data_IF_474815668980
#
_entry.id   IF_474815668980
#
_cell.length_a   1.000
_cell.length_b   1.000
_cell.length_c   1.000
_cell.angle_alpha   90.00
_cell.angle_beta   90.00
_cell.angle_gamma   90.00
#
_symmetry.space_group_name_H-M   'P 1'
#
loop_
_entity.id
_entity.type
_entity.pdbx_description
1 polymer ?
#
# COMPACT_ATOMS: atom_id res chain seq x y z
N UNK A 1 -15.39 5.49 30.40
CA UNK A 1 -16.20 6.75 29.39
C UNK A 1 -14.82 7.13 28.58
N UNK A 2 -13.39 7.75 28.94
CA UNK A 2 -12.14 7.95 28.20
C UNK A 2 -11.53 7.01 27.22
N UNK A 3 -11.65 5.95 27.52
CA UNK A 3 -10.91 5.32 26.86
C UNK A 3 -11.46 4.66 25.40
N UNK A 4 -12.74 4.67 25.55
CA UNK A 4 -14.04 4.76 24.20
C UNK A 4 -14.13 5.69 23.45
N UNK A 5 -14.02 6.69 24.19
CA UNK A 5 -13.61 8.29 22.96
C UNK A 5 -12.32 8.21 22.70
N UNK A 6 -10.97 8.33 23.09
CA UNK A 6 -9.98 8.21 22.77
C UNK A 6 -10.03 6.97 21.44
N UNK A 7 -10.77 5.88 21.50
CA UNK A 7 -10.67 4.75 20.61
C UNK A 7 -11.51 5.72 19.11
N UNK A 8 -12.59 6.08 19.59
CA UNK A 8 -13.39 6.94 18.40
C UNK A 8 -12.48 7.46 17.95
N UNK A 9 -12.24 8.46 18.64
CA UNK A 9 -11.22 9.40 18.13
C UNK A 9 -10.10 8.89 16.81
N UNK A 10 -8.98 8.18 17.25
CA UNK A 10 -8.10 7.54 16.62
C UNK A 10 -8.73 6.78 15.52
N UNK A 11 -9.88 5.72 15.59
CA UNK A 11 -10.36 5.42 14.59
C UNK A 11 -11.10 6.51 13.23
N UNK A 12 -11.81 7.68 14.08
CA UNK A 12 -12.18 8.41 13.49
C UNK A 12 -11.18 8.99 12.62
N UNK A 13 -9.74 9.21 13.33
CA UNK A 13 -8.96 9.95 12.25
C UNK A 13 -8.11 8.92 11.26
N UNK A 14 -7.43 7.80 11.76
CA UNK A 14 -7.10 6.74 10.42
C UNK A 14 -8.11 6.72 9.20
N UNK A 15 -9.42 6.56 9.67
CA UNK A 15 -10.31 6.58 8.13
C UNK A 15 -10.64 7.98 7.68
N UNK A 16 -10.62 9.00 8.12
CA UNK A 16 -10.71 10.48 7.71
C UNK A 16 -9.24 11.45 7.17
N UNK A 17 -8.08 11.08 7.69
CA UNK A 17 -6.85 11.65 7.75
C UNK A 17 -6.42 11.65 6.35
N UNK A 18 -6.51 9.90 5.26
CA UNK A 18 -5.51 9.85 4.29
C UNK A 18 -7.20 11.11 3.04
N UNK A 19 -8.35 11.01 3.12
CA UNK A 19 -9.15 12.01 2.49
C UNK A 19 -8.55 13.43 2.50
N UNK A 20 -8.35 13.82 3.92
CA UNK A 20 -8.02 15.40 4.43
C UNK A 20 -6.40 15.28 3.87
N UNK A 21 -5.29 14.55 3.44
CA UNK A 21 -4.37 14.64 2.42
C UNK A 21 -4.13 14.38 1.40
N UNK A 22 -5.33 14.03 0.71
CA UNK A 22 -6.19 14.12 -0.44
C UNK A 22 -5.16 15.08 -1.70
N UNK A 23 -5.59 16.43 -0.91
CA UNK A 23 -5.47 18.00 -1.76
C UNK A 23 -3.81 18.33 -1.53
N UNK A 24 -3.20 18.16 0.00
CA UNK A 24 -1.98 18.68 -0.24
C UNK A 24 -1.02 17.49 -0.31
N UNK A 25 -1.47 16.06 -1.00
CA UNK A 25 -0.34 15.14 -1.62
C UNK A 25 -0.58 15.29 -3.25
N UNK A 26 -1.56 15.75 -3.67
CA UNK A 26 -1.89 16.29 -5.00
C UNK A 26 -0.55 17.54 -5.57
N UNK A 27 -0.51 18.51 -4.58
CA UNK A 27 0.02 19.21 -4.71
C UNK A 27 1.78 19.31 -4.50
N UNK A 28 1.81 18.18 -4.58
CA UNK A 28 3.35 17.20 -4.44
C UNK A 28 3.84 17.11 -5.81
N UNK A 29 4.72 18.11 -6.27
CA UNK A 29 5.46 17.85 -8.03
C UNK A 29 5.96 16.27 -8.40
N UNK A 30 5.44 16.23 -9.44
CA UNK A 30 6.01 14.37 -9.93
C UNK A 30 6.96 13.98 -9.59
N UNK A 31 7.96 15.10 -9.93
CA UNK A 31 9.38 14.74 -9.93
C UNK A 31 10.06 14.59 -8.59
N UNK A 32 9.55 15.20 -7.20
CA UNK A 32 9.69 14.57 -6.37
C UNK A 32 8.92 13.33 -5.86
N UNK A 33 7.73 13.44 -6.06
CA UNK A 33 6.85 12.01 -5.75
C UNK A 33 7.72 10.77 -6.59
N UNK A 34 8.32 11.20 -7.19
CA UNK A 34 8.92 9.80 -8.36
C UNK A 34 10.41 9.74 -7.71
N UNK A 35 11.26 10.74 -7.11
CA UNK A 35 12.19 10.21 -6.24
C UNK A 35 11.97 9.95 -5.14
N UNK A 36 11.14 10.03 -4.11
CA UNK A 36 10.43 9.62 -2.93
C UNK A 36 10.52 7.92 -3.40
N UNK A 37 9.23 7.28 -4.32
CA UNK A 37 9.27 6.20 -4.71
C UNK A 37 10.39 5.24 -5.55
N UNK A 38 11.09 6.00 -6.25
CA UNK A 38 12.57 5.16 -6.61
C UNK A 38 13.24 5.20 -5.79
N UNK A 39 12.98 5.57 -4.46
CA UNK A 39 14.05 5.17 -3.45
C UNK A 39 13.83 3.94 -2.24
N UNK A 40 12.25 4.30 -2.10
CA UNK A 40 11.39 3.47 -1.41
C UNK A 40 11.73 2.07 -2.63
N UNK A 41 11.13 2.05 -3.15
CA UNK A 41 11.00 0.93 -4.09
C UNK A 41 12.61 0.44 -4.91
N UNK A 42 13.32 0.49 -5.28
CA UNK A 42 14.64 0.48 -5.09
C UNK A 42 15.04 -0.10 -3.25
N UNK A 43 14.82 0.36 -2.35
CA UNK A 43 15.42 -0.46 -1.08
C UNK A 43 14.17 -1.66 -0.87
N UNK A 44 13.02 -1.48 -0.86
CA UNK A 44 12.01 -2.22 -0.97
C UNK A 44 12.46 -3.61 -1.90
N UNK A 45 12.69 -3.78 -3.15
CA UNK A 45 13.21 -4.54 -3.98
C UNK A 45 14.13 -4.91 -4.07
N UNK A 46 14.99 -4.51 -3.61
CA UNK A 46 16.61 -4.57 -4.01
C UNK A 46 17.12 -5.90 -4.20
N UNK A 47 16.74 -6.77 -3.24
CA UNK A 47 16.54 -8.68 -4.04
C UNK A 47 16.21 -8.83 -5.07
N UNK A 48 15.19 -8.48 -4.91
CA UNK A 48 14.30 -8.64 -6.29
C UNK A 48 15.36 -8.87 -7.77
N UNK A 49 15.76 -7.17 -7.55
CA UNK A 49 16.36 -6.35 -8.68
C UNK A 49 17.41 -7.44 -8.64
N UNK A 50 18.33 -7.45 -7.80
CA UNK A 50 19.63 -8.61 -7.98
C UNK A 50 19.40 -9.63 -8.42
N UNK A 51 18.24 -10.71 -8.17
CA UNK A 51 17.80 -11.88 -8.66
C UNK A 51 17.23 -11.94 -9.81
N UNK A 52 16.56 -10.63 -10.47
CA UNK A 52 16.40 -10.56 -11.77
C UNK A 52 14.55 -11.03 -11.54
N UNK A 53 14.09 -11.47 -10.79
CA UNK A 53 12.89 -11.00 -10.30
C UNK A 53 11.82 -10.29 -10.79
N UNK A 54 12.50 -9.28 -11.23
CA UNK A 54 11.71 -7.54 -11.93
C UNK A 54 11.58 -8.14 -13.36
N UNK A 55 12.35 -9.25 -14.25
CA UNK A 55 11.90 -8.99 -15.24
C UNK A 55 10.47 -9.47 -15.81
N UNK A 56 9.79 -10.04 -15.31
CA UNK A 56 8.07 -9.99 -16.21
C UNK A 56 7.94 -8.61 -15.87
N UNK A 57 8.11 -7.43 -16.03
CA UNK A 57 7.62 -5.83 -16.12
C UNK A 57 8.68 -5.05 -17.13
N UNK A 58 9.53 -5.94 -17.68
CA UNK A 58 10.33 -5.34 -19.08
C UNK A 58 9.28 -5.15 -19.90
N UNK A 59 9.28 -3.99 -20.67
CA UNK A 59 8.33 -3.63 -21.40
C UNK A 59 6.88 -3.56 -20.94
N UNK A 60 6.53 -3.96 -19.80
CA UNK A 60 5.09 -4.18 -18.88
C UNK A 60 5.16 -2.48 -18.13
N UNK A 61 3.61 -2.29 -18.05
CA UNK A 61 3.42 -0.80 -17.48
C UNK A 61 2.49 -1.60 -16.34
N UNK A 62 3.11 -1.27 -15.09
CA UNK A 62 1.85 -1.57 -14.25
C UNK A 62 1.39 -0.21 -13.34
N UNK A 63 -0.06 -0.07 -13.26
CA UNK A 63 -0.62 0.99 -13.11
C UNK A 63 -1.23 1.23 -11.44
N UNK A 64 -0.60 1.98 -10.56
CA UNK A 64 -0.81 1.79 -9.42
C UNK A 64 -1.81 3.16 -8.99
N UNK A 65 -2.68 2.90 -8.09
CA UNK A 65 -3.47 3.62 -7.64
C UNK A 65 -4.34 4.24 -6.24
N UNK A 66 -3.42 4.85 -5.75
CA UNK A 66 -4.42 5.19 -4.35
C UNK A 66 -5.13 6.05 -4.35
N UNK A 67 -6.46 5.33 -4.36
CA UNK A 67 -7.88 6.15 -4.24
C UNK A 67 -8.59 7.09 -3.23
N UNK A 68 -8.17 6.86 -2.30
CA UNK A 68 -8.08 8.07 -1.13
C UNK A 68 -7.50 9.33 -1.52
N UNK A 69 -6.12 9.44 -1.71
CA UNK A 69 -5.35 10.29 -2.09
C UNK A 69 -5.62 10.76 -3.50
N UNK A 70 -5.91 9.82 -4.40
CA UNK A 70 -6.19 10.53 -6.01
C UNK A 70 -4.76 10.32 -6.65
N UNK A 71 -3.68 9.80 -5.74
CA UNK A 71 -2.63 9.73 -6.58
C UNK A 71 -2.36 8.28 -7.92
N UNK A 72 -1.91 8.49 -8.68
CA UNK A 72 -1.74 7.26 -9.94
C UNK A 72 -0.71 7.51 -10.28
N UNK A 73 0.34 5.99 -10.84
CA UNK A 73 1.61 6.62 -11.18
C UNK A 73 1.66 5.18 -11.84
N UNK A 74 2.64 4.78 -13.03
CA UNK A 74 2.75 4.03 -13.42
C UNK A 74 4.32 3.17 -13.44
N UNK A 75 4.57 1.78 -12.78
CA UNK A 75 5.94 1.73 -12.96
C UNK A 75 6.04 0.45 -13.77
N UNK A 76 7.56 0.56 -14.25
CA UNK A 76 7.70 -0.71 -15.41
C UNK A 76 9.52 -0.91 -14.56
N UNK A 77 10.22 -1.95 -15.59
CA UNK A 77 11.34 -2.25 -15.08
C UNK A 77 12.29 -2.47 -16.64
N UNK A 78 13.53 -1.74 -16.47
CA UNK A 78 14.40 -1.72 -17.34
C UNK A 78 16.05 -1.15 -16.57
N UNK A 79 16.30 -2.55 -16.26
CA UNK A 79 17.65 -2.57 -14.93
C UNK A 79 17.42 -1.83 -13.72
N UNK A 80 16.14 -0.65 -13.43
CA UNK A 80 15.91 -0.51 -12.36
C UNK A 80 14.50 -0.18 -12.56
N UNK A 81 13.82 0.52 -11.51
CA UNK A 81 12.37 0.54 -11.20
C UNK A 81 12.18 1.91 -11.71
N UNK A 82 11.07 2.09 -12.93
CA UNK A 82 11.29 3.02 -13.98
C UNK A 82 9.72 3.68 -13.49
N UNK A 83 9.61 5.28 -13.12
CA UNK A 83 8.38 5.53 -12.60
C UNK A 83 7.63 6.69 -13.35
N UNK A 84 6.52 6.99 -13.77
CA UNK A 84 5.71 7.88 -14.55
C UNK A 84 4.44 8.51 -14.21
N UNK A 85 4.11 9.27 -14.27
CA UNK A 85 2.78 9.86 -14.35
C UNK A 85 2.11 9.73 -14.87
N UNK A 86 2.67 9.28 -16.30
CA UNK A 86 1.73 8.91 -17.41
C UNK A 86 2.69 7.39 -18.46
N UNK A 87 1.82 6.64 -19.14
CA UNK A 87 1.92 5.92 -19.97
C UNK A 87 1.22 5.81 -21.10
N UNK A 88 1.54 5.14 -22.48
CA UNK A 88 0.66 4.90 -23.39
C UNK A 88 -0.12 3.70 -23.45
N UNK A 89 0.47 2.95 -22.43
CA UNK A 89 -0.16 1.45 -22.21
C UNK A 89 -0.57 1.28 -21.09
N UNK A 90 -1.13 0.37 -20.73
CA UNK A 90 -1.67 0.20 -18.83
C UNK A 90 -2.01 -1.76 -19.29
N UNK A 91 -0.41 -2.80 -18.76
CA UNK A 91 -1.40 -4.19 -18.99
C UNK A 91 -1.51 -4.49 -17.69
N UNK A 92 -1.42 -3.79 -16.78
CA UNK A 92 -2.05 -4.30 -15.52
C UNK A 92 -2.45 -2.83 -14.16
N UNK A 93 -3.08 -3.11 -13.61
CA UNK A 93 -3.46 -2.14 -12.29
C UNK A 93 -3.90 -2.92 -11.39
N UNK A 94 -3.17 -1.85 -10.27
CA UNK A 94 -3.58 -2.13 -8.67
C UNK A 94 -4.47 -0.91 -7.87
N UNK A 95 -5.38 -0.97 -7.29
CA UNK A 95 -5.95 -0.25 -6.90
C UNK A 95 -6.28 -0.27 -5.59
N UNK A 96 -6.10 0.30 -4.74
CA UNK A 96 -6.08 0.07 -3.07
C UNK A 96 -6.54 1.56 -2.59
N UNK A 97 -7.13 1.69 -1.01
CA UNK A 97 -6.89 3.15 -0.11
C UNK A 97 -5.07 3.06 0.33
N UNK A 98 -4.88 3.89 0.58
CA UNK A 98 -3.49 4.21 1.63
C UNK A 98 -3.17 3.39 2.54
N UNK A 99 -4.10 2.89 3.48
CA UNK A 99 -4.05 2.34 5.00
C UNK A 99 -3.94 1.32 4.49
N UNK A 100 -4.87 0.38 3.15
CA UNK A 100 -4.51 -1.52 3.03
C UNK A 100 -3.07 -1.35 2.62
N UNK A 101 -2.50 0.03 1.80
CA UNK A 101 -0.88 -0.29 1.16
C UNK A 101 -0.04 -0.68 1.96
N UNK A 102 -0.60 0.24 3.06
CA UNK A 102 0.44 0.22 4.25
C UNK A 102 0.26 -1.03 5.14
N UNK A 103 -1.01 -1.26 5.39
CA UNK A 103 -0.91 -2.95 6.00
C UNK A 103 -0.35 -3.72 5.04
N UNK A 104 -0.75 -3.92 4.17
CA UNK A 104 -0.21 -5.03 3.32
C UNK A 104 1.95 -4.92 3.49
N UNK A 105 2.63 -3.53 3.23
CA UNK A 105 3.58 -3.34 3.46
C UNK A 105 4.30 -3.63 5.07
N UNK A 106 3.39 -3.51 5.78
CA UNK A 106 3.95 -4.13 7.38
C UNK A 106 3.48 -5.13 7.66
N UNK A 107 2.63 -6.19 6.49
CA UNK A 107 2.20 -7.53 7.04
C UNK A 107 1.39 -8.01 8.04
N UNK A 108 0.74 -6.41 7.97
CA UNK A 108 -0.42 -6.47 9.18
C UNK A 108 -1.82 -7.42 8.59
N UNK A 109 -1.63 -7.26 7.10
CA UNK A 109 -2.89 -7.98 6.29
C UNK A 109 -2.07 -8.62 4.63
N UNK A 110 -3.17 -9.54 4.76
CA UNK A 110 -2.37 -10.32 3.25
C UNK A 110 -2.67 -10.05 1.88
N UNK A 111 -2.39 -9.56 1.12
CA UNK A 111 -2.40 -9.03 -0.19
C UNK A 111 -3.59 -9.80 -0.71
N UNK A 112 -3.70 -11.33 -0.72
CA UNK A 112 -4.84 -12.31 -0.87
C UNK A 112 -6.27 -12.09 0.06
N UNK A 113 -6.18 -11.79 1.08
CA UNK A 113 -7.19 -11.58 1.66
C UNK A 113 -8.04 -10.12 1.24
N UNK A 114 -7.05 -9.11 1.44
CA UNK A 114 -7.45 -7.48 0.59
C UNK A 114 -7.95 -7.62 -0.94
N UNK A 115 -7.59 -8.63 -1.25
CA UNK A 115 -7.88 -8.78 -2.65
C UNK A 115 -9.87 -9.59 -2.97
N UNK A 116 -9.76 -10.38 -1.90
CA UNK A 116 -10.81 -11.41 -1.67
C UNK A 116 -12.11 -10.22 -1.01
N UNK A 117 -11.24 -9.58 -0.31
CA UNK A 117 -12.77 -8.28 0.27
C UNK A 117 -12.83 -7.21 -0.47
N UNK A 118 -12.23 -6.96 -1.71
CA UNK A 118 -12.25 -5.97 -2.61
C UNK A 118 -11.60 -4.57 -2.55
N UNK A 119 -10.58 -4.58 -1.03
CA UNK A 119 -9.81 -3.63 -0.46
C UNK A 119 -9.03 -3.51 -1.90
N UNK A 120 -8.26 -4.91 -2.27
CA UNK A 120 -7.20 -4.39 -3.44
C UNK A 120 -7.98 -4.69 -4.62
N UNK A 121 -7.91 -3.87 -5.59
CA UNK A 121 -8.36 -4.60 -7.11
C UNK A 121 -7.24 -4.29 -7.60
N UNK A 122 -7.16 -5.60 -8.77
CA UNK A 122 -6.00 -5.95 -9.55
C UNK A 122 -7.58 -6.05 -11.07
N UNK A 123 -6.89 -5.48 -12.28
CA UNK A 123 -7.57 -5.46 -13.71
C UNK A 123 -6.64 -5.36 -14.49
N UNK A 124 -6.28 -6.20 -15.74
CA UNK A 124 -6.00 -6.20 -16.74
C UNK A 124 -5.27 -7.58 -17.16
N UNK A 125 -3.80 -7.83 -17.22
CA UNK A 125 -3.25 -8.67 -17.49
C UNK A 125 -3.21 -9.86 -16.22
N UNK A 126 -3.86 -11.41 -15.98
CA UNK A 126 -3.79 -11.81 -14.98
C UNK A 126 -2.46 -12.35 -14.81
N UNK A 127 -1.89 -13.04 -15.49
CA UNK A 127 -0.30 -13.51 -15.24
C UNK A 127 0.54 -12.26 -14.50
N UNK A 128 0.27 -11.21 -15.27
CA UNK A 128 1.17 -10.40 -14.74
C UNK A 128 0.58 -9.72 -13.61
N UNK A 129 -0.64 -9.75 -12.85
CA UNK A 129 -1.19 -9.67 -12.02
C UNK A 129 -0.71 -10.28 -10.67
N UNK A 130 -0.73 -11.70 -11.08
CA UNK A 130 -0.15 -12.88 -10.04
C UNK A 130 1.56 -12.62 -9.93
N UNK A 131 2.22 -12.04 -10.79
CA UNK A 131 3.85 -11.96 -10.85
C UNK A 131 3.85 -10.99 -9.68
N UNK A 132 3.35 -9.64 -10.11
CA UNK A 132 3.08 -8.61 -8.69
C UNK A 132 2.98 -8.86 -7.53
N UNK A 133 1.60 -9.99 -6.99
CA UNK A 133 1.21 -10.35 -6.38
C UNK A 133 2.39 -11.13 -5.53
N UNK A 134 2.58 -12.81 -6.28
CA UNK A 134 3.90 -12.89 -5.48
C UNK A 134 5.09 -12.35 -5.23
N UNK A 135 5.93 -11.09 -6.28
CA UNK A 135 6.51 -10.22 -5.53
C UNK A 135 6.64 -9.47 -4.49
N UNK A 136 5.38 -8.99 -4.03
CA UNK A 136 4.22 -8.29 -2.91
C UNK A 136 5.02 -9.53 -1.40
N UNK A 137 3.89 -10.89 -2.17
CA UNK A 137 4.38 -11.42 -1.12
C UNK A 137 6.04 -11.74 -1.02
N UNK A 138 6.99 -12.00 -1.34
CA UNK A 138 8.11 -12.26 -1.00
C UNK A 138 9.05 -11.31 -0.53
N UNK A 139 8.30 -9.76 0.02
CA UNK A 139 9.28 -8.78 -0.25
C UNK A 139 9.87 -9.17 1.45
N UNK A 140 11.01 -9.42 1.44
CA UNK A 140 11.44 -9.44 3.33
C UNK A 140 12.15 -7.72 3.86
N UNK A 141 10.81 -8.28 4.70
CA UNK A 141 10.53 -6.67 5.79
C UNK A 141 11.77 -6.81 6.32
N UNK A 142 12.55 -7.83 6.97
CA UNK A 142 13.86 -7.93 7.18
C UNK A 142 14.92 -6.77 7.07
N UNK A 143 14.76 -7.31 5.18
CA UNK A 143 15.96 -6.28 4.50
C UNK A 143 16.35 -5.11 4.44
N UNK A 144 14.87 -4.27 4.88
CA UNK A 144 14.09 -3.14 4.50
C UNK A 144 15.36 -2.50 5.69
N UNK A 145 15.91 -0.92 5.40
CA UNK A 145 16.65 -0.22 5.75
C UNK A 145 16.25 -0.05 7.89
N UNK A 146 16.39 0.29 8.92
CA UNK A 146 16.06 0.26 10.14
C UNK A 146 15.48 1.16 9.92
N UNK A 147 15.07 2.18 9.45
CA UNK A 147 14.29 3.62 9.21
C UNK A 147 13.69 3.23 8.89
N UNK A 148 13.10 2.32 8.12
CA UNK A 148 12.23 1.77 7.10
C UNK A 148 11.39 1.11 7.48
N UNK A 149 12.09 0.06 8.07
CA UNK A 149 11.24 -1.08 8.82
C UNK A 149 10.30 -0.03 10.27
N UNK A 150 11.30 0.78 10.48
CA UNK A 150 10.54 1.23 11.87
C UNK A 150 9.31 2.27 11.59
N UNK A 151 9.44 2.94 10.66
CA UNK A 151 8.29 3.77 9.50
C UNK A 151 7.02 2.52 9.45
N UNK A 152 7.33 2.23 8.73
CA UNK A 152 6.53 0.72 7.98
C UNK A 152 5.94 0.79 9.30
N UNK A 153 6.39 -0.41 10.43
CA UNK A 153 5.58 -0.67 11.34
C UNK A 153 4.93 -0.13 12.56
N UNK A 154 5.70 0.85 12.62
CA UNK A 154 4.68 2.14 13.24
C UNK A 154 3.62 2.30 12.93
N UNK A 155 3.63 2.66 10.94
CA UNK A 155 2.20 3.13 10.81
C UNK A 155 1.67 1.99 10.89
N UNK A 156 1.74 0.96 10.43
CA UNK A 156 0.82 -0.27 10.23
C UNK A 156 0.65 -0.28 11.37
N UNK A 157 0.71 -0.99 12.57
CA UNK A 157 0.42 -0.69 13.94
C UNK A 157 -0.58 0.26 14.04
N UNK A 158 -0.45 1.27 14.16
CA UNK A 158 -1.08 2.66 14.26
C UNK A 158 -2.70 2.66 13.37
N UNK A 159 -2.46 2.05 11.85
CA UNK A 159 -3.68 1.75 11.05
C UNK A 159 -4.67 0.64 11.69
N UNK A 160 -3.92 -0.55 12.27
CA UNK A 160 -4.23 -1.77 12.26
C UNK A 160 -5.17 -1.17 13.63
N UNK A 161 -4.36 -0.76 15.05
CA UNK A 161 -5.42 -0.24 15.96
C UNK A 161 -6.37 0.21 15.55
N UNK A 162 -6.01 1.84 14.60
CA UNK A 162 -7.61 2.18 14.82
C UNK A 162 -8.31 1.89 13.66
N UNK A 163 -8.52 0.73 13.04
CA UNK A 163 -9.49 0.37 12.41
C UNK A 163 -10.10 -0.56 12.67
N UNK A 164 -9.31 -1.10 13.77
CA UNK A 164 -9.86 -2.30 15.23
C UNK A 164 -11.25 -1.40 15.91
N UNK A 165 -12.61 -2.19 15.11
CA UNK A 165 -13.62 -1.49 16.07
C UNK A 165 -14.02 -2.75 16.64
N UNK A 166 -13.64 -1.96 18.26
CA UNK A 166 -14.45 -2.91 19.24
C UNK A 166 -15.77 -2.78 19.40
N UNK A 167 -16.76 -3.40 19.54
CA UNK A 167 -18.37 -3.38 19.79
C UNK A 167 -18.35 -2.92 20.97
N UNK A 168 -19.44 -2.21 21.26
CA UNK A 168 -19.46 -1.92 22.71
C UNK A 168 -20.06 -2.92 23.57
N UNK A 169 -19.20 -3.62 24.68
CA UNK A 169 -19.04 -4.37 25.45
C UNK A 169 -20.93 -4.71 26.08
N UNK A 170 -21.47 -4.00 26.18
CA UNK A 170 -22.61 -3.90 26.44
C UNK A 170 -23.79 -4.67 25.87
N UNK A 171 -23.25 -5.16 24.53
CA UNK A 171 -23.76 -6.28 23.50
C UNK A 171 -23.61 -7.82 24.00
N UNK A 172 -22.74 -8.01 24.77
CA UNK A 172 -22.34 -9.34 25.59
C UNK A 172 -22.92 -9.74 26.26
N UNK A 173 -23.47 -8.67 27.51
CA UNK A 173 -24.23 -9.05 28.32
C UNK A 173 -25.34 -9.45 28.50
N UNK A 174 -26.31 -8.62 27.00
CA UNK A 174 -27.84 -8.44 27.65
C UNK A 174 -28.25 -9.75 26.23
N UNK A 175 -27.19 -10.79 26.32
CA UNK A 175 -27.86 -12.56 25.98
C UNK A 175 -27.06 -13.47 26.51
N UNK A 176 -26.51 -13.29 27.75
CA UNK A 176 -26.98 -13.87 29.09
C UNK A 176 -27.68 -13.64 30.32
#
# INVERSE_FOLDING_TARGET
MFIQLGHKIHHHFVTKAPKLLAVPSQLIPFSVQQKCLSTVFNSIFKEAIEEGDLAFLENKWLKVTINDLKLTWFLSFDKAIVIKDTAAQCDVSFSAEVNELILVAGRKEDPDTLFFQRRLKIQGDTELGLEVKNLLDNIEFDNLSPLLQKCISNFSEFIKVGLVITPPINKVIAKM
#
